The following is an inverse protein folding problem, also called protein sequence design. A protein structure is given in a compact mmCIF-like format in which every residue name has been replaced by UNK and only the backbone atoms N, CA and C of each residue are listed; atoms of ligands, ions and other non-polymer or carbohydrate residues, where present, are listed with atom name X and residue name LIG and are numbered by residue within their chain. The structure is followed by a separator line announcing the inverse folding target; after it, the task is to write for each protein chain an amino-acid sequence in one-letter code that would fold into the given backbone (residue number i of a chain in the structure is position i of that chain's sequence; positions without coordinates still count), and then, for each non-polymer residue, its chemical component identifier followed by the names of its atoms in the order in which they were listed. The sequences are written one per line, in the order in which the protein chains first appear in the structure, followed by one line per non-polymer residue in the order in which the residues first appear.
data_IF_653310926361
#
_entry.id   IF_653310926361
#
_cell.length_a   1.000
_cell.length_b   1.000
_cell.length_c   1.000
_cell.angle_alpha   90.00
_cell.angle_beta   90.00
_cell.angle_gamma   90.00
#
_symmetry.space_group_name_H-M   'P 1'
#
loop_
_entity.id
_entity.type
_entity.pdbx_description
1 polymer ?
#
# COMPACT_ATOMS: atom_id res chain seq x y z
N UNK A 1 -21.02 1.86 3.97
CA UNK A 1 -19.69 0.95 4.87
C UNK A 1 -18.50 0.99 4.70
N UNK A 2 -18.28 1.33 3.72
CA UNK A 2 -16.87 0.90 3.44
C UNK A 2 -16.21 2.68 3.26
N UNK A 3 -17.08 3.62 2.71
CA UNK A 3 -16.34 5.16 3.39
C UNK A 3 -16.18 5.60 4.58
N UNK A 4 -17.43 4.64 5.39
CA UNK A 4 -16.84 5.01 7.29
C UNK A 4 -15.82 4.41 7.50
N UNK A 5 -15.53 3.19 6.92
CA UNK A 5 -14.33 2.35 7.50
C UNK A 5 -13.24 2.98 7.23
N UNK A 6 -12.94 3.73 5.83
CA UNK A 6 -11.91 4.43 5.43
C UNK A 6 -11.77 5.45 6.55
N UNK A 7 -12.97 5.97 6.61
CA UNK A 7 -12.49 8.05 7.93
C UNK A 7 -11.69 7.03 8.78
N UNK A 8 -12.47 5.73 9.21
CA UNK A 8 -12.00 5.31 10.31
C UNK A 8 -10.83 5.20 10.66
N UNK A 9 -10.10 4.44 9.88
CA UNK A 9 -9.19 4.23 9.33
C UNK A 9 -8.01 5.19 9.06
N UNK A 10 -8.55 6.22 8.48
CA UNK A 10 -7.72 7.54 8.46
C UNK A 10 -7.75 8.24 9.53
N UNK A 11 -8.77 8.46 10.52
CA UNK A 11 -8.46 8.90 11.91
C UNK A 11 -7.73 8.21 13.17
N UNK A 12 -7.54 6.81 12.95
CA UNK A 12 -6.85 5.78 13.95
C UNK A 12 -5.81 6.37 13.45
N UNK A 13 -5.22 6.20 11.93
CA UNK A 13 -3.78 6.57 11.49
C UNK A 13 -3.16 7.87 12.09
N UNK A 14 -3.70 8.45 11.52
CA UNK A 14 -3.20 10.35 12.24
C UNK A 14 -3.37 10.48 14.03
N UNK A 15 -4.20 9.84 14.66
CA UNK A 15 -3.60 9.78 16.08
C UNK A 15 -2.58 9.08 16.23
N UNK A 16 -2.46 7.93 15.38
CA UNK A 16 -1.27 7.25 15.88
C UNK A 16 0.48 7.74 15.54
N UNK A 17 -0.14 8.16 14.13
CA UNK A 17 1.35 9.11 13.58
C UNK A 17 1.49 10.23 14.46
N UNK A 18 0.48 11.06 15.30
CA UNK A 18 0.74 12.54 16.08
C UNK A 18 1.62 11.42 17.25
N UNK A 19 0.86 9.83 17.64
CA UNK A 19 0.76 9.66 19.11
C UNK A 19 3.04 9.12 19.01
N UNK A 20 3.33 8.66 17.39
CA UNK A 20 4.68 8.21 17.77
C UNK A 20 5.75 9.19 17.96
N UNK A 21 5.60 10.27 17.71
CA UNK A 21 6.09 11.27 17.47
C UNK A 21 6.49 11.85 19.17
N UNK A 22 4.71 11.86 19.68
CA UNK A 22 4.82 12.13 21.00
C UNK A 22 5.74 11.23 21.86
N UNK A 23 5.75 9.80 21.62
CA UNK A 23 6.65 8.87 22.46
C UNK A 23 7.41 9.19 22.44
N UNK A 24 8.59 9.35 21.25
CA UNK A 24 9.17 9.95 20.61
C UNK A 24 10.37 11.11 21.74
N UNK A 25 9.78 12.13 21.59
CA UNK A 25 9.67 13.48 22.85
C UNK A 25 9.85 12.82 24.03
N UNK A 26 9.02 11.59 24.62
CA UNK A 26 9.17 11.46 26.40
C UNK A 26 10.04 10.06 25.68
N UNK A 27 10.63 9.48 25.60
CA UNK A 27 11.46 8.60 24.94
C UNK A 27 12.88 8.98 25.41
N UNK A 28 13.26 10.24 24.19
CA UNK A 28 14.40 10.89 24.24
C UNK A 28 15.13 10.25 22.68
N UNK A 29 13.86 9.15 21.55
CA UNK A 29 14.44 8.52 20.79
C UNK A 29 13.99 8.89 19.76
N UNK A 30 14.64 9.32 18.89
CA UNK A 30 13.68 9.72 17.40
C UNK A 30 14.02 8.51 16.32
N UNK A 31 14.07 7.76 16.38
CA UNK A 31 13.82 6.22 15.33
C UNK A 31 12.77 5.42 15.96
N UNK A 32 12.13 4.73 15.38
CA UNK A 32 11.31 3.45 15.56
C UNK A 32 11.59 2.65 16.36
N UNK A 33 12.59 2.02 15.71
CA UNK A 33 13.58 1.18 16.79
C UNK A 33 14.60 1.37 18.20
N UNK A 34 14.65 2.70 18.26
CA UNK A 34 15.03 3.21 19.42
C UNK A 34 13.79 3.43 19.97
N UNK A 35 12.72 4.29 19.84
CA UNK A 35 11.27 3.81 20.68
C UNK A 35 10.58 2.78 21.27
N UNK A 36 10.68 1.65 20.40
CA UNK A 36 10.90 0.63 20.71
C UNK A 36 11.40 -0.42 21.55
N UNK A 37 12.72 0.07 21.57
CA UNK A 37 14.04 -0.21 22.51
C UNK A 37 13.64 0.32 24.28
N UNK A 38 13.32 1.95 23.86
CA UNK A 38 13.21 2.25 25.25
C UNK A 38 12.22 1.99 25.69
N UNK A 39 10.55 1.46 25.38
CA UNK A 39 9.39 1.16 26.18
C UNK A 39 9.40 -0.59 26.11
N UNK A 40 10.56 -0.93 25.62
CA UNK A 40 9.95 -3.00 25.26
C UNK A 40 11.86 -3.44 26.01
N UNK A 41 12.60 -2.80 25.75
CA UNK A 41 13.81 -3.43 25.79
C UNK A 41 14.01 -3.64 24.27
N UNK A 42 15.25 -4.77 24.08
CA UNK A 42 15.87 -5.66 23.16
C UNK A 42 14.43 -6.15 22.23
N UNK A 43 13.19 -7.29 23.16
CA UNK A 43 12.40 -8.07 22.42
C UNK A 43 11.68 -6.62 21.67
N UNK A 44 11.19 -5.68 22.25
CA UNK A 44 10.81 -4.62 21.56
C UNK A 44 11.24 -4.42 20.08
N UNK A 45 12.91 -4.07 20.14
CA UNK A 45 13.38 -3.94 19.15
C UNK A 45 13.52 -4.10 17.89
N UNK A 46 13.82 -6.47 17.97
CA UNK A 46 13.88 -6.99 17.20
C UNK A 46 12.12 -7.17 16.81
N UNK A 47 11.01 -7.56 17.21
CA UNK A 47 10.08 -7.29 17.25
C UNK A 47 10.22 -6.33 15.59
N UNK A 48 9.77 -5.27 16.06
CA UNK A 48 10.20 -4.07 15.56
C UNK A 48 10.35 -4.14 14.08
N UNK A 49 12.35 -4.58 13.91
CA UNK A 49 12.84 -4.64 13.17
C UNK A 49 12.36 -5.59 11.78
N UNK A 50 12.04 -6.90 12.41
CA UNK A 50 11.48 -8.16 11.67
C UNK A 50 10.35 -7.52 10.55
N UNK A 51 8.99 -6.61 11.39
CA UNK A 51 7.71 -5.93 10.82
C UNK A 51 8.27 -4.78 9.97
N UNK A 52 8.96 -4.13 10.17
CA UNK A 52 10.14 -3.18 8.89
C UNK A 52 10.75 -3.64 8.02
N UNK A 53 10.83 -4.91 7.89
CA UNK A 53 11.36 -5.49 6.86
C UNK A 53 10.00 -6.16 6.22
N UNK A 54 9.21 -6.84 6.62
CA UNK A 54 8.41 -7.52 6.38
C UNK A 54 7.41 -6.75 5.45
N UNK A 55 6.68 -5.63 6.05
CA UNK A 55 6.00 -4.85 5.13
C UNK A 55 6.62 -3.91 4.20
N UNK A 56 7.60 -3.61 4.19
CA UNK A 56 7.83 -3.04 2.61
C UNK A 56 8.62 -3.71 1.83
N UNK A 57 8.99 -5.33 2.02
CA UNK A 57 9.16 -6.32 1.31
C UNK A 57 8.25 -6.56 0.30
N UNK A 58 6.99 -6.60 1.49
CA UNK A 58 5.82 -7.01 0.48
C UNK A 58 4.87 -6.62 -0.28
N UNK A 59 5.17 -5.07 0.47
CA UNK A 59 4.98 -3.75 -0.88
C UNK A 59 5.62 -4.31 -2.25
N UNK A 60 6.72 -4.27 -2.12
CA UNK A 60 7.82 -4.42 -3.46
C UNK A 60 7.19 -5.08 -3.92
N UNK A 61 6.49 -6.94 -3.76
CA UNK A 61 5.79 -7.76 -4.18
C UNK A 61 4.61 -7.46 -5.08
N UNK A 62 3.58 -6.86 -4.15
CA UNK A 62 2.58 -6.06 -4.83
C UNK A 62 3.28 -5.07 -5.98
N UNK A 63 3.94 -4.17 -5.83
CA UNK A 63 4.44 -3.26 -7.08
C UNK A 63 4.53 -4.22 -8.15
N UNK A 64 5.62 -5.14 -7.67
CA UNK A 64 5.88 -5.92 -9.33
C UNK A 64 4.28 -6.34 -9.92
N UNK A 65 4.35 -7.34 -8.93
CA UNK A 65 2.35 -7.68 -9.59
C UNK A 65 1.49 -6.75 -10.50
N UNK A 66 1.47 -5.49 -9.79
CA UNK A 66 0.94 -4.54 -10.32
C UNK A 66 1.52 -3.73 -11.90
N UNK A 67 3.05 -3.90 -11.79
CA UNK A 67 3.12 -3.78 -13.42
C UNK A 67 3.25 -4.97 -14.41
N UNK A 68 3.25 -6.20 -13.67
CA UNK A 68 2.75 -7.41 -14.44
C UNK A 68 1.42 -6.65 -15.31
N UNK A 69 0.96 -6.76 -14.07
CA UNK A 69 -0.96 -6.53 -14.81
C UNK A 69 -1.28 -5.48 -15.82
N UNK A 70 -0.38 -3.99 -15.56
CA UNK A 70 -0.69 -3.07 -16.24
C UNK A 70 0.30 -3.20 -17.19
N UNK A 71 1.40 -3.43 -16.99
CA UNK A 71 2.29 -3.38 -18.45
C UNK A 71 1.98 -4.12 -19.47
N UNK A 72 1.42 -5.62 -19.18
CA UNK A 72 1.29 -6.45 -20.22
C UNK A 72 0.18 -6.01 -21.08
N UNK A 73 -0.63 -5.43 -20.17
CA UNK A 73 -1.92 -4.91 -21.51
C UNK A 73 -1.85 -3.95 -22.27
N UNK A 74 -1.15 -2.82 -21.42
CA UNK A 74 -0.44 -1.93 -22.63
C UNK A 74 0.69 -2.36 -23.58
N UNK A 75 1.52 -3.29 -23.45
CA UNK A 75 2.10 -3.76 -24.61
C UNK A 75 1.62 -4.45 -25.64
N UNK A 76 0.40 -5.04 -25.08
CA UNK A 76 -0.46 -6.64 -25.96
C UNK A 76 -1.07 -5.30 -26.71
N UNK A 77 -2.03 -3.90 -26.50
CA UNK A 77 -2.82 -3.35 -27.42
C UNK A 77 -1.60 -2.72 -28.21
N UNK A 78 -0.47 -1.79 -27.64
CA UNK A 78 0.29 -0.99 -28.67
C UNK A 78 1.41 -1.71 -29.30
N UNK A 79 1.16 -2.96 -29.23
CA UNK A 79 2.19 -3.75 -30.27
C UNK A 79 1.68 -4.81 -30.93
N UNK A 80 -0.02 -4.81 -30.82
CA UNK A 80 -0.89 -6.04 -31.21
C UNK A 80 -0.48 -7.36 -31.34
N UNK A 81 0.23 -7.47 -29.98
CA UNK A 81 0.90 -8.49 -29.62
C UNK A 81 0.04 -10.17 -29.80
N UNK A 82 0.43 -10.79 -30.25
CA UNK A 82 -0.67 -12.73 -30.23
C UNK A 82 -0.79 -12.64 -28.91
N UNK A 83 -1.29 -13.41 -28.18
CA UNK A 83 -1.62 -14.17 -26.92
C UNK A 83 -0.67 -15.57 -26.59
N UNK A 84 0.38 -15.75 -27.63
CA UNK A 84 1.65 -16.62 -27.23
C UNK A 84 3.06 -15.81 -27.23
N UNK A 85 2.74 -14.86 -27.48
CA UNK A 85 4.47 -13.72 -27.83
C UNK A 85 4.69 -14.02 -26.25
N UNK A 86 6.14 -13.54 -25.82
CA UNK A 86 6.75 -14.04 -24.98
C UNK A 86 6.50 -12.23 -24.51
N UNK A 87 6.68 -11.26 -25.10
CA UNK A 87 6.40 -9.82 -24.45
C UNK A 87 4.95 -9.70 -24.03
N UNK A 88 3.91 -10.87 -23.84
CA UNK A 88 2.63 -10.60 -23.70
C UNK A 88 2.36 -11.52 -22.29
N UNK A 89 3.70 -11.88 -21.94
CA UNK A 89 3.81 -13.24 -20.60
C UNK A 89 4.13 -12.43 -19.57
N UNK A 90 3.20 -12.28 -18.35
CA UNK A 90 3.54 -11.50 -17.66
C UNK A 90 4.60 -11.35 -16.51
N UNK A 91 5.36 -12.66 -16.31
CA UNK A 91 6.81 -13.07 -15.59
C UNK A 91 7.47 -12.65 -16.83
N UNK A 92 7.65 -12.04 -17.66
CA UNK A 92 8.64 -12.02 -19.00
C UNK A 92 8.87 -10.53 -18.82
N UNK A 93 7.47 -9.45 -18.72
CA UNK A 93 7.49 -8.35 -18.36
C UNK A 93 7.74 -7.58 -16.97
N UNK A 94 7.79 -7.94 -15.94
CA UNK A 94 7.87 -7.87 -14.71
C UNK A 94 9.54 -7.99 -14.80
N UNK A 95 10.07 -8.86 -15.25
CA UNK A 95 11.17 -9.13 -15.62
C UNK A 95 12.49 -8.75 -15.89
N UNK A 96 11.78 -8.29 -17.77
CA UNK A 96 12.28 -6.63 -18.09
C UNK A 96 12.29 -5.65 -16.75
N UNK A 97 10.97 -5.22 -16.63
CA UNK A 97 10.87 -3.85 -15.83
C UNK A 97 11.84 -4.19 -14.46
N UNK A 98 12.14 -5.22 -14.44
CA UNK A 98 13.33 -5.06 -12.95
C UNK A 98 14.37 -5.19 -13.11
N UNK A 99 14.49 -5.45 -14.39
CA UNK A 99 16.50 -5.23 -15.01
C UNK A 99 16.50 -4.53 -15.20
N UNK A 100 15.73 -3.60 -16.16
CA UNK A 100 16.04 -2.24 -16.92
C UNK A 100 15.57 -1.26 -16.36
N UNK A 101 15.33 -1.16 -15.17
CA UNK A 101 14.36 -0.04 -14.88
C UNK A 101 14.36 -0.02 -12.94
N UNK A 102 13.82 -1.43 -12.09
CA UNK A 102 14.19 -1.66 -10.56
C UNK A 102 15.31 -1.10 -10.39
N UNK A 103 15.99 -2.80 -11.18
CA UNK A 103 17.65 -2.77 -10.55
C UNK A 103 18.39 -1.35 -10.53
N UNK A 104 18.52 -0.63 -11.99
CA UNK A 104 19.32 0.63 -11.83
C UNK A 104 19.28 1.59 -10.95
N UNK A 105 17.17 1.72 -11.15
CA UNK A 105 17.12 2.84 -9.92
C UNK A 105 17.17 2.76 -8.01
N UNK A 106 17.35 1.07 -7.96
CA UNK A 106 17.33 1.10 -6.72
C UNK A 106 18.80 0.72 -6.17
N UNK A 107 19.96 0.76 -7.64
CA UNK A 107 21.44 0.87 -7.21
C UNK A 107 21.53 2.74 -7.28
N UNK A 108 21.15 3.82 -7.68
CA UNK A 108 21.30 5.05 -7.55
C UNK A 108 21.65 5.28 -6.01
N UNK A 109 22.67 5.63 -5.69
CA UNK A 109 22.99 6.25 -3.96
C UNK A 109 22.47 7.82 -3.90
N UNK A 110 21.61 8.34 -5.07
CA UNK A 110 21.48 9.78 -4.60
C UNK A 110 20.15 9.97 -4.61
N UNK A 111 19.37 9.94 -3.28
CA UNK A 111 17.89 9.70 -3.24
C UNK A 111 17.07 11.04 -3.29
N UNK A 112 18.19 12.49 -3.49
CA UNK A 112 17.41 13.71 -3.84
C UNK A 112 16.88 13.76 -5.04
N UNK A 113 17.48 13.26 -6.47
CA UNK A 113 17.32 12.61 -7.62
C UNK A 113 15.51 11.82 -7.68
N UNK A 114 15.26 11.16 -6.77
CA UNK A 114 13.98 10.46 -6.18
C UNK A 114 12.80 11.43 -6.20
N UNK A 115 13.30 12.35 -4.93
CA UNK A 115 12.52 13.63 -4.56
C UNK A 115 11.69 14.26 -6.13
N UNK A 116 12.07 14.60 -6.60
CA UNK A 116 12.06 15.21 -8.01
C UNK A 116 10.68 13.91 -8.78
N UNK A 117 11.37 12.74 -8.73
CA UNK A 117 9.88 11.82 -9.48
C UNK A 117 8.75 12.12 -8.50
N UNK A 118 9.12 11.73 -7.08
CA UNK A 118 7.78 11.70 -6.64
C UNK A 118 6.79 13.31 -6.71
N UNK A 119 7.39 14.24 -6.71
CA UNK A 119 6.27 15.43 -7.55
C UNK A 119 5.53 14.96 -9.04
N UNK A 120 6.61 14.29 -9.87
CA UNK A 120 5.69 13.83 -10.83
C UNK A 120 4.91 12.95 -10.68
N UNK A 121 4.94 12.02 -9.98
CA UNK A 121 3.97 10.88 -9.33
C UNK A 121 2.67 11.54 -9.06
N UNK A 122 2.51 13.00 -7.96
CA UNK A 122 1.60 13.27 -7.69
C UNK A 122 0.38 13.83 -9.40
N UNK A 123 1.28 14.55 -10.27
CA UNK A 123 0.60 14.73 -11.26
C UNK A 123 0.06 13.30 -11.80
N UNK A 124 0.23 12.35 -12.16
CA UNK A 124 -0.34 10.90 -12.56
C UNK A 124 -1.09 10.72 -11.98
N UNK A 125 -2.01 10.64 -10.17
CA UNK A 125 -2.23 10.72 -9.85
C UNK A 125 -3.60 11.46 -9.99
N UNK A 126 -3.31 12.41 -10.23
CA UNK A 126 -4.54 13.49 -10.34
C UNK A 126 -4.86 12.98 -11.51
N UNK A 127 -4.23 12.83 -12.73
CA UNK A 127 -4.33 12.50 -14.01
C UNK A 127 -5.37 11.30 -13.93
N UNK A 128 -4.59 9.85 -13.40
CA UNK A 128 -5.24 8.65 -13.27
C UNK A 128 -6.68 9.01 -12.73
N UNK A 129 -6.93 9.67 -11.58
CA UNK A 129 -8.43 10.24 -10.74
C UNK A 129 -9.40 10.61 -12.31
N UNK A 130 -8.65 11.69 -12.94
CA UNK A 130 -9.38 12.60 -13.84
C UNK A 130 -9.91 11.07 -14.74
N UNK A 131 -9.38 10.50 -15.18
CA UNK A 131 -9.43 9.35 -16.62
C UNK A 131 -10.33 8.54 -15.55
N UNK A 132 -10.30 8.43 -14.47
CA UNK A 132 -11.83 7.32 -13.95
C UNK A 132 -12.74 8.27 -13.72
N UNK A 133 -12.62 9.42 -13.25
CA UNK A 133 -13.25 10.28 -13.61
C UNK A 133 -14.32 9.96 -14.55
N UNK A 134 -14.18 10.40 -16.05
CA UNK A 134 -14.46 10.30 -16.88
C UNK A 134 -14.70 9.18 -17.84
N UNK A 135 -14.33 8.05 -16.95
CA UNK A 135 -15.08 6.57 -17.09
C UNK A 135 -16.00 6.61 -16.96
N UNK A 136 -16.05 7.36 -15.62
CA UNK A 136 -17.47 6.87 -14.34
C UNK A 136 -18.31 7.65 -15.21
N UNK A 137 -18.20 8.99 -16.01
CA UNK A 137 -19.65 9.65 -16.55
C UNK A 137 -19.62 8.72 -17.75
N UNK A 138 -18.85 8.56 -18.96
CA UNK A 138 -18.64 7.37 -19.96
C UNK A 138 -19.48 6.11 -19.90
N UNK A 139 -18.75 5.04 -19.43
CA UNK A 139 -18.81 4.10 -19.18
C UNK A 139 -19.90 2.83 -18.02
N UNK A 140 -20.05 3.90 -17.27
CA UNK A 140 -20.76 3.32 -15.96
C UNK A 140 -22.58 3.18 -16.54
N UNK A 141 -23.34 3.66 -17.23
CA UNK A 141 -24.57 3.47 -17.98
C UNK A 141 -24.47 2.34 -18.35
N UNK A 142 -23.32 1.93 -19.38
CA UNK A 142 -23.14 0.80 -20.04
C UNK A 142 -22.77 -0.53 -19.18
N UNK A 143 -22.28 -0.86 -17.99
CA UNK A 143 -21.70 -2.16 -16.98
C UNK A 143 -23.08 -1.95 -16.53
N UNK A 144 -23.90 -3.39 -16.80
CA UNK A 144 -24.46 -4.16 -16.04
C UNK A 144 -24.55 -4.13 -14.37
N UNK A 145 -25.80 -3.87 -14.34
CA UNK A 145 -25.85 -4.07 -12.46
C UNK A 145 -25.91 -5.27 -12.19
N UNK A 146 -24.62 -5.89 -10.97
CA UNK A 146 -24.75 -6.98 -10.26
C UNK A 146 -26.04 -7.03 -9.47
N UNK A 147 -26.24 -8.65 -8.81
CA UNK A 147 -27.56 -8.39 -7.94
C UNK A 147 -26.54 -7.85 -6.77
N UNK A 148 -25.08 -7.60 -6.30
CA UNK A 148 -24.87 -7.42 -4.83
C UNK A 148 -24.63 -6.09 -5.36
N UNK A 149 -25.31 -5.38 -6.10
CA UNK A 149 -24.61 -3.83 -6.19
C UNK A 149 -25.44 -3.10 -4.76
N UNK A 150 -24.39 -2.23 -4.10
CA UNK A 150 -24.71 -1.19 -3.39
C UNK A 150 -25.45 -2.07 -2.03
N UNK A 151 -24.95 -3.47 -2.29
CA UNK A 151 -25.17 -3.88 -0.86
C UNK A 151 -24.11 -2.92 0.68
N UNK A 152 -24.59 -2.29 2.07
CA UNK A 152 -24.22 -1.96 2.32
C UNK A 152 -23.06 -2.51 3.32
N UNK A 153 -23.54 -4.17 3.35
CA UNK A 153 -23.01 -4.62 4.55
C UNK A 153 -22.36 -6.13 3.49
N UNK A 154 -21.10 -6.21 4.02
CA UNK A 154 -20.41 -8.25 3.90
C UNK A 154 -19.88 -8.16 4.53
N UNK A 155 -19.34 -9.77 4.05
CA UNK A 155 -17.98 -10.15 5.11
C UNK A 155 -16.57 -9.50 4.31
N UNK A 156 -16.23 -9.11 3.47
CA UNK A 156 -15.57 -8.49 3.18
C UNK A 156 -14.48 -6.82 4.11
N UNK A 157 -15.61 -6.69 4.74
CA UNK A 157 -15.06 -5.43 5.85
C UNK A 157 -13.95 -6.06 6.43
N UNK A 158 -13.75 -7.09 7.18
CA UNK A 158 -12.49 -7.44 7.67
C UNK A 158 -11.04 -7.03 6.35
N UNK A 159 -11.06 -7.73 5.64
CA UNK A 159 -10.15 -7.94 4.32
C UNK A 159 -10.13 -6.47 3.97
N UNK A 160 -10.95 -5.75 4.05
CA UNK A 160 -10.73 -4.18 3.60
C UNK A 160 -10.34 -3.46 4.52
N UNK A 161 -10.42 -3.52 5.89
CA UNK A 161 -9.60 -3.11 6.83
C UNK A 161 -8.21 -2.61 6.59
N UNK A 162 -7.94 -4.59 6.68
CA UNK A 162 -6.39 -4.58 5.84
C UNK A 162 -6.00 -4.25 5.17
N UNK A 163 -7.07 -3.84 3.67
CA UNK A 163 -6.15 -3.56 3.12
C UNK A 163 -5.81 -1.78 3.17
N UNK A 164 -6.77 -1.02 3.68
CA UNK A 164 -7.01 0.56 4.04
C UNK A 164 -5.73 0.43 5.41
N UNK A 165 -5.79 -0.31 6.52
CA UNK A 165 -4.24 0.13 7.11
C UNK A 165 -2.90 0.00 6.23
N UNK A 166 -3.14 -0.62 5.20
CA UNK A 166 -2.17 -0.73 4.14
C UNK A 166 -2.01 0.48 3.67
N UNK A 167 -2.73 1.04 2.65
CA UNK A 167 -3.15 2.04 2.24
C UNK A 167 -2.67 2.94 2.88
N UNK A 168 -2.69 3.41 4.26
CA UNK A 168 -2.24 4.19 5.30
C UNK A 168 -1.37 4.58 5.83
N UNK A 169 -0.33 3.06 5.72
CA UNK A 169 1.27 3.24 6.39
C UNK A 169 2.00 3.91 6.22
N UNK A 170 2.59 4.48 6.81
CA UNK A 170 3.59 5.68 6.66
C UNK A 170 4.77 5.59 7.86
N UNK A 171 4.14 4.92 8.90
CA UNK A 171 4.60 4.83 9.86
C UNK A 171 6.79 4.31 10.30
N UNK A 172 6.69 3.79 9.36
CA UNK A 172 8.41 3.47 9.29
C UNK A 172 9.16 4.65 8.59
N UNK A 173 8.67 5.73 7.63
CA UNK A 173 9.68 6.77 7.55
C UNK A 173 8.83 7.85 8.08
N UNK A 174 8.27 7.90 9.74
CA UNK A 174 7.44 9.16 10.30
C UNK A 174 9.06 10.30 10.88
N UNK A 175 10.07 8.80 11.39
CA UNK A 175 11.56 9.36 12.10
C UNK A 175 12.14 10.57 10.86
N UNK A 176 12.07 9.96 9.71
CA UNK A 176 13.20 10.49 8.39
C UNK A 176 12.08 12.20 7.85
N UNK A 177 10.86 11.93 8.15
CA UNK A 177 9.71 12.69 7.38
C UNK A 177 10.00 13.95 8.52
N UNK A 178 10.06 13.42 10.12
CA UNK A 178 9.99 14.28 11.08
C UNK A 178 11.41 15.25 11.32
N UNK A 179 12.56 14.16 10.96
CA UNK A 179 14.18 15.25 10.97
C UNK A 179 13.82 15.95 9.62
N UNK A 180 13.51 16.12 8.72
CA UNK A 180 13.55 16.91 6.88
C UNK A 180 12.46 17.90 7.41
N UNK A 181 12.15 18.47 8.62
CA UNK A 181 11.12 19.48 9.23
C UNK A 181 12.12 20.21 9.38
N UNK A 182 12.01 21.84 9.13
CA UNK A 182 12.75 23.06 9.91
C UNK A 182 12.06 23.79 11.08
N UNK A 183 13.12 23.36 12.05
CA UNK A 183 13.11 23.25 13.80
C UNK A 183 11.94 22.56 14.18
N UNK A 184 12.05 21.15 13.82
CA UNK A 184 11.11 19.77 14.07
C UNK A 184 10.54 19.70 15.38
N UNK A 185 9.11 20.21 15.51
CA UNK A 185 8.15 20.73 16.62
C UNK A 185 7.15 19.74 16.81
N UNK A 186 6.49 18.81 17.73
CA UNK A 186 5.55 18.65 17.83
C UNK A 186 3.91 19.33 17.17
N UNK A 187 4.19 20.41 17.12
CA UNK A 187 3.02 21.05 16.76
C UNK A 187 2.96 21.28 15.00
N UNK A 188 3.64 21.42 14.64
CA UNK A 188 4.36 21.22 13.04
C UNK A 188 3.80 20.21 12.64
N UNK A 189 4.56 18.96 13.28
CA UNK A 189 3.83 17.56 12.58
C UNK A 189 2.72 17.23 12.65
N UNK A 190 1.67 17.85 13.80
CA UNK A 190 0.83 17.35 14.30
C UNK A 190 -0.09 17.95 12.80
N UNK A 191 0.16 19.24 12.36
CA UNK A 191 0.01 20.15 11.60
C UNK A 191 0.03 19.00 9.66
N UNK A 192 1.28 18.64 9.99
CA UNK A 192 1.74 18.54 8.67
C UNK A 192 0.90 16.67 8.70
N UNK A 193 0.87 16.15 9.81
CA UNK A 193 -0.12 14.57 9.69
C UNK A 193 -1.59 14.77 9.13
N UNK A 194 -2.01 16.00 9.83
CA UNK A 194 -3.51 16.15 9.90
C UNK A 194 -3.73 16.16 8.49
N UNK A 195 -3.25 17.66 8.11
CA UNK A 195 -3.38 17.52 6.39
C UNK A 195 -2.89 16.92 5.56
N UNK A 196 -1.93 15.87 5.52
CA UNK A 196 -1.74 14.95 4.86
C UNK A 196 -2.33 13.61 4.82
N UNK A 197 -2.87 13.08 5.98
CA UNK A 197 -4.01 12.30 6.14
C UNK A 197 -5.32 12.63 5.63
N UNK A 198 -5.65 13.88 5.64
CA UNK A 198 -6.48 14.44 5.23
C UNK A 198 -7.17 14.57 3.57
N UNK A 199 -5.81 14.95 2.93
CA UNK A 199 -5.88 14.96 1.64
C UNK A 199 -5.60 13.84 1.11
N UNK A 200 -5.31 12.47 1.71
CA UNK A 200 -4.97 11.01 1.15
C UNK A 200 -6.66 10.73 1.18
N UNK A 201 -7.30 10.50 2.58
CA UNK A 201 -8.26 10.30 2.41
C UNK A 201 -9.27 10.47 1.63
N UNK A 202 -9.11 12.35 1.07
CA UNK A 202 -10.32 12.62 -0.06
C UNK A 202 -10.07 11.63 -0.96
N UNK A 203 -8.72 11.58 -1.51
CA UNK A 203 -8.08 11.12 -3.34
C UNK A 203 -8.54 9.70 -2.71
N UNK A 204 -8.53 8.87 -1.87
CA UNK A 204 -8.73 7.62 -1.01
C UNK A 204 -10.33 7.26 -1.64
N UNK A 205 -11.10 8.24 -1.34
CA UNK A 205 -12.97 8.27 -1.00
C UNK A 205 -13.13 8.54 -2.71
N UNK A 206 -12.76 9.67 -3.28
CA UNK A 206 -12.94 9.80 -4.59
C UNK A 206 -12.48 8.17 -5.86
N UNK A 207 -11.33 7.76 -5.44
CA UNK A 207 -11.28 6.67 -6.13
C UNK A 207 -12.08 5.42 -6.19
N UNK A 208 -12.49 5.56 -4.31
CA UNK A 208 -13.02 4.45 -4.34
C UNK A 208 -14.57 4.62 -4.56
N UNK A 209 -15.06 5.99 -4.33
CA UNK A 209 -16.49 6.15 -4.80
C UNK A 209 -16.61 5.97 -6.42
N UNK A 210 -15.48 6.48 -7.27
CA UNK A 210 -15.82 6.42 -9.01
C UNK A 210 -15.39 5.29 -9.00
N UNK A 211 -14.52 4.16 -8.57
CA UNK A 211 -14.20 2.85 -9.24
C UNK A 211 -15.53 1.76 -8.57
N UNK A 212 -15.80 2.00 -7.54
CA UNK A 212 -16.77 1.21 -7.35
C UNK A 212 -18.47 1.45 -7.78
N UNK A 213 -18.62 2.96 -8.01
CA UNK A 213 -19.87 3.21 -8.79
C UNK A 213 -20.02 2.86 -10.46
N UNK A 214 -18.75 2.80 -10.89
CA UNK A 214 -18.32 2.72 -12.21
C UNK A 214 -18.40 0.82 -12.32
N UNK A 215 -18.50 0.10 -11.93
CA UNK A 215 -18.20 -1.54 -11.62
C UNK A 215 -19.25 -2.33 -10.67
N UNK A 216 -19.35 -1.40 -9.55
CA UNK A 216 -20.36 -2.17 -8.86
C UNK A 216 -19.60 -3.63 -8.37
N UNK A 217 -20.49 -4.93 -8.34
CA UNK A 217 -20.00 -6.13 -7.86
C UNK A 217 -18.57 -6.87 -8.79
N UNK A 218 -18.52 -6.28 -10.54
CA UNK A 218 -17.58 -6.37 -10.81
C UNK A 218 -16.00 -6.43 -10.78
N UNK A 219 -16.00 -5.37 -9.20
CA UNK A 219 -14.74 -4.20 -8.66
C UNK A 219 -13.68 -5.57 -8.59
N UNK A 220 -12.65 -5.23 -9.64
CA UNK A 220 -11.20 -6.27 -8.96
C UNK A 220 -10.39 -5.84 -7.68
N UNK A 221 -9.76 -6.72 -7.41
CA UNK A 221 -8.34 -5.91 -6.30
C UNK A 221 -7.46 -4.86 -6.86
N UNK A 222 -7.42 -5.11 -8.36
CA UNK A 222 -6.69 -4.20 -8.98
C UNK A 222 -7.51 -3.14 -9.81
N UNK A 223 -8.46 -2.00 -9.66
CA UNK A 223 -9.28 -0.88 -10.54
C UNK A 223 -8.76 -1.01 -11.54
N UNK A 224 -7.74 -1.08 -12.11
CA UNK A 224 -7.18 -1.02 -13.67
C UNK A 224 -7.97 -2.27 -14.56
N UNK A 225 -7.69 -3.11 -13.95
CA UNK A 225 -7.94 -4.71 -14.46
C UNK A 225 -9.09 -4.63 -15.06
N UNK A 226 -10.60 -3.84 -14.35
CA UNK A 226 -12.01 -3.66 -14.51
C UNK A 226 -12.32 -3.03 -16.07
N UNK A 227 -11.03 -2.19 -16.45
CA UNK A 227 -11.23 -1.33 -17.73
C UNK A 227 -10.95 -2.22 -18.83
N UNK A 228 -11.11 -1.99 -19.90
CA UNK A 228 -11.05 -2.81 -21.32
C UNK A 228 -9.76 -2.72 -22.24
N UNK A 229 -9.10 -3.27 -22.44
CA UNK A 229 -7.40 -3.37 -23.28
C UNK A 229 -7.69 -2.29 -24.25
N UNK A 230 -8.44 -2.40 -24.73
CA UNK A 230 -8.59 -1.43 -25.95
C UNK A 230 -8.96 0.28 -25.87
N UNK A 231 -8.89 0.34 -24.42
CA UNK A 231 -9.28 1.72 -24.05
C UNK A 231 -7.83 2.63 -23.73
N UNK A 232 -7.80 3.45 -24.68
CA UNK A 232 -6.42 4.18 -25.14
C UNK A 232 -5.93 5.03 -23.62
N UNK A 233 -7.46 5.70 -23.02
CA UNK A 233 -7.37 6.71 -22.42
C UNK A 233 -6.88 5.61 -20.74
N UNK A 234 -7.31 4.53 -20.74
CA UNK A 234 -7.10 3.59 -19.80
C UNK A 234 -5.83 3.27 -19.72
N UNK A 235 -5.09 2.79 -20.93
CA UNK A 235 -4.24 2.74 -21.10
C UNK A 235 -2.88 3.65 -20.80
N UNK A 236 -3.12 5.01 -21.01
CA UNK A 236 -2.18 6.01 -20.91
C UNK A 236 -2.28 6.03 -19.03
N UNK A 237 -2.81 5.99 -18.69
CA UNK A 237 -3.39 5.98 -16.92
C UNK A 237 -2.32 5.02 -16.75
N UNK A 238 -2.56 3.08 -16.96
CA UNK A 238 -1.51 1.84 -16.28
C UNK A 238 -0.56 2.39 -16.70
N UNK A 239 0.26 3.40 -17.59
CA UNK A 239 1.64 4.01 -17.88
C UNK A 239 1.77 4.56 -16.35
N UNK A 240 0.63 5.66 -15.96
CA UNK A 240 1.52 6.43 -15.76
C UNK A 240 1.06 6.41 -14.38
N UNK A 241 0.61 5.01 -13.83
CA UNK A 241 0.56 3.83 -12.46
C UNK A 241 1.48 3.53 -12.67
N UNK A 242 1.78 2.35 -13.15
CA UNK A 242 2.97 1.80 -13.46
C UNK A 242 4.54 2.86 -13.25
N UNK A 243 4.78 3.77 -13.82
CA UNK A 243 5.67 4.38 -13.59
C UNK A 243 5.64 5.13 -11.82
N UNK A 244 4.54 5.26 -11.22
CA UNK A 244 4.40 5.94 -10.20
C UNK A 244 4.84 4.40 -9.25
N UNK A 245 4.98 3.52 -9.52
CA UNK A 245 4.74 2.11 -8.58
C UNK A 245 6.38 2.18 -8.85
N UNK A 246 7.04 2.54 -9.54
CA UNK A 246 8.35 1.69 -10.48
C UNK A 246 9.18 2.82 -9.74
N UNK A 247 8.96 4.23 -9.23
CA UNK A 247 9.41 5.38 -8.46
C UNK A 247 9.34 5.00 -7.08
N UNK A 248 8.38 4.45 -6.47
CA UNK A 248 7.67 4.39 -5.21
C UNK A 248 8.97 2.79 -4.74
N UNK A 249 9.11 2.13 -5.56
CA UNK A 249 10.01 0.14 -5.34
C UNK A 249 11.41 0.91 -4.46
N UNK A 250 12.47 1.24 -4.95
CA UNK A 250 13.90 2.24 -4.73
C UNK A 250 13.45 2.62 -3.40
N UNK A 251 12.41 3.51 -2.79
CA UNK A 251 12.22 4.00 -1.51
C UNK A 251 11.95 2.97 -0.57
N UNK A 252 11.40 1.91 -0.74
CA UNK A 252 10.77 0.50 -0.30
C UNK A 252 12.21 -0.55 0.41
N UNK A 253 13.00 -0.63 -1.22
CA UNK A 253 13.96 -1.00 -1.26
C UNK A 253 15.21 -0.82 -0.56
N UNK A 254 15.46 0.63 -0.11
CA UNK A 254 15.91 1.60 0.65
C UNK A 254 16.14 1.21 1.91
N UNK A 255 14.71 1.24 2.81
CA UNK A 255 14.05 1.17 3.74
C UNK A 255 14.50 -0.25 4.37
N UNK A 256 13.88 -1.36 3.26
CA UNK A 256 14.68 -2.75 3.72
C UNK A 256 15.86 -2.86 4.34
N UNK A 257 16.49 -2.33 3.13
CA UNK A 257 17.75 -2.36 2.96
C UNK A 257 18.42 -1.87 4.40
N UNK A 258 17.98 -0.95 4.49
CA UNK A 258 18.38 -0.46 5.70
C UNK A 258 18.25 -0.73 7.03
N UNK A 259 17.07 -1.81 7.36
CA UNK A 259 16.33 -2.55 8.21
C UNK A 259 17.18 -4.07 8.36
N UNK A 260 17.69 -4.71 7.43
CA UNK A 260 18.64 -5.58 7.35
C UNK A 260 20.35 -5.10 8.22
N UNK A 261 20.51 -3.88 7.50
CA UNK A 261 21.90 -3.83 7.90
C UNK A 261 21.87 -2.88 9.35
N UNK A 262 20.92 -2.56 9.88
CA UNK A 262 21.00 -2.43 11.39
C UNK A 262 20.60 -3.78 12.10
N UNK A 263 19.84 -4.93 11.64
CA UNK A 263 19.93 -5.98 12.45
C UNK A 263 20.77 -7.23 12.28
N UNK A 264 22.02 -7.05 10.85
CA UNK A 264 22.88 -7.99 10.30
C UNK A 264 24.31 -7.29 10.60
N UNK A 265 25.01 -7.45 10.07
CA UNK A 265 26.54 -7.24 9.74
C UNK A 265 26.29 -6.05 8.82
N UNK A 266 27.00 -5.05 8.40
CA UNK A 266 26.91 -4.78 6.79
C UNK A 266 26.84 -5.38 5.61
N UNK A 267 26.31 -5.51 4.51
CA UNK A 267 26.00 -6.25 3.53
C UNK A 267 26.39 -5.30 2.60
N UNK A 268 26.92 -5.39 1.65
CA UNK A 268 27.73 -4.49 0.32
C UNK A 268 26.07 -3.95 -0.61
N UNK A 269 25.87 -2.72 -0.67
CA UNK A 269 24.46 -1.95 -1.53
C UNK A 269 24.28 -2.77 -2.74
N UNK A 270 25.48 -3.51 -3.23
CA UNK A 270 25.40 -4.25 -4.51
C UNK A 270 24.47 -5.33 -4.26
N UNK A 271 24.91 -6.09 -3.58
CA UNK A 271 24.30 -7.13 -3.26
C UNK A 271 22.84 -7.55 -2.05
N UNK A 272 22.87 -6.77 -1.87
CA UNK A 272 21.81 -6.34 -0.39
C UNK A 272 20.43 -6.28 -1.63
N UNK A 273 20.78 -5.30 -2.38
CA UNK A 273 19.87 -4.58 -3.38
C UNK A 273 19.17 -5.72 -4.03
N UNK A 274 20.11 -6.43 -4.77
CA UNK A 274 20.20 -7.59 -6.07
C UNK A 274 19.43 -8.80 -5.45
N UNK A 275 19.41 -9.01 -4.18
CA UNK A 275 19.00 -10.02 -3.19
C UNK A 275 17.35 -9.95 -3.14
N UNK A 276 17.60 -8.40 -2.88
CA UNK A 276 15.99 -7.84 -2.03
C UNK A 276 15.16 -8.40 -3.38
N UNK A 277 15.69 -7.44 -4.90
CA UNK A 277 15.12 -7.32 -5.91
C UNK A 277 14.65 -8.86 -6.48
N UNK A 278 15.86 -9.31 -6.43
CA UNK A 278 15.54 -11.30 -7.15
C UNK A 278 14.58 -11.96 -6.30
N UNK A 279 14.08 -11.66 -5.07
CA UNK A 279 13.57 -12.34 -4.15
C UNK A 279 12.37 -11.84 -3.90
N UNK A 280 11.88 -10.53 -4.20
CA UNK A 280 11.28 -9.67 -4.61
C UNK A 280 9.91 -9.92 -6.03
N UNK A 281 10.89 -10.52 -6.91
CA UNK A 281 10.43 -10.87 -8.22
C UNK A 281 10.38 -11.88 -8.36
N UNK A 282 10.85 -13.35 -7.72
CA UNK A 282 10.20 -14.65 -7.80
C UNK A 282 8.90 -14.64 -7.09
N UNK A 283 8.81 -14.20 -5.66
CA UNK A 283 7.60 -14.31 -5.04
C UNK A 283 6.66 -13.33 -6.21
N UNK A 284 6.53 -12.20 -6.39
CA UNK A 284 5.85 -11.96 -7.35
C UNK A 284 5.36 -12.69 -8.68
N UNK A 285 5.95 -13.63 -9.29
CA UNK A 285 5.96 -14.42 -10.36
C UNK A 285 4.80 -15.38 -9.48
N UNK A 286 5.01 -15.87 -8.76
CA UNK A 286 3.99 -16.89 -7.68
C UNK A 286 2.82 -16.71 -7.53
N UNK A 287 2.43 -15.43 -7.32
CA UNK A 287 1.00 -14.88 -7.22
C UNK A 287 0.26 -13.61 -7.81
N UNK A 288 -0.75 -14.07 -8.75
CA UNK A 288 -1.35 -13.09 -9.29
C UNK A 288 -2.22 -12.10 -8.96
N UNK A 289 -2.29 -12.44 -7.54
CA UNK A 289 -3.41 -11.97 -6.99
C UNK A 289 -3.35 -11.02 -5.74
N UNK A 290 -3.77 -9.66 -6.26
CA UNK A 290 -2.89 -8.50 -5.72
C UNK A 290 -3.62 -8.01 -4.28
N UNK A 291 -4.98 -8.11 -4.70
CA UNK A 291 -5.67 -8.10 -3.25
C UNK A 291 -5.72 -8.76 -1.67
N UNK A 292 -5.37 -10.25 -2.22
CA UNK A 292 -4.65 -11.00 -1.23
C UNK A 292 -3.27 -10.43 -0.56
N UNK A 293 -2.66 -10.50 -1.34
CA UNK A 293 -0.84 -9.52 -0.75
C UNK A 293 -0.90 -8.69 0.13
N UNK A 294 -1.65 -7.38 -0.59
CA UNK A 294 -2.16 -6.33 -0.28
C UNK A 294 -3.24 -6.58 1.36
N UNK A 295 -4.12 -7.31 1.51
CA UNK A 295 -4.97 -7.41 2.43
C UNK A 295 -3.62 -8.68 3.35
N UNK A 296 -3.06 -9.42 3.18
CA UNK A 296 -2.24 -9.92 4.76
C UNK A 296 -0.95 -8.99 4.80
N UNK A 297 -0.55 -8.38 4.09
CA UNK A 297 0.51 -7.07 4.13
C UNK A 297 -0.24 -5.91 5.67
N UNK A 298 -1.33 -5.99 5.02
CA UNK A 298 -2.38 -5.11 5.48
C UNK A 298 -2.28 -5.98 7.30
N UNK A 299 -2.63 -6.97 7.45
CA UNK A 299 -2.94 -7.57 8.61
C UNK A 299 -1.75 -7.82 9.50
N UNK A 300 -0.81 -8.35 8.59
CA UNK A 300 0.67 -9.41 9.69
C UNK A 300 1.16 -8.14 9.72
N UNK A 301 1.11 -7.05 8.85
CA UNK A 301 2.68 -6.05 9.08
C UNK A 301 2.11 -4.67 9.42
N UNK A 302 0.89 -4.38 8.58
CA UNK A 302 0.84 -2.60 8.77
C UNK A 302 -0.30 -2.42 9.88
N UNK A 303 -1.18 -3.13 10.48
CA UNK A 303 -2.11 -3.01 11.55
C UNK A 303 -0.89 -3.17 12.88
N UNK A 304 0.04 -3.85 12.78
CA UNK A 304 0.68 -3.97 14.26
C UNK A 304 1.85 -2.74 14.61
N UNK A 305 2.62 -2.40 13.02
CA UNK A 305 3.27 -1.55 12.82
C UNK A 305 2.26 0.55 12.63
N UNK A 306 1.55 0.14 12.41
CA UNK A 306 0.73 1.58 12.43
C UNK A 306 -0.20 1.65 13.85
N UNK A 307 -0.92 0.67 14.44
CA UNK A 307 -2.40 0.54 15.34
C UNK A 307 -1.67 -0.06 16.21
N UNK A 308 -0.72 -0.84 16.72
CA UNK A 308 -0.75 -1.48 17.90
C UNK A 308 0.90 -0.93 18.48
N UNK A 309 1.63 -0.91 17.72
CA UNK A 309 2.97 -0.70 18.67
C UNK A 309 3.15 0.90 18.76
N UNK A 310 2.63 1.42 17.92
CA UNK A 310 3.14 3.11 18.64
C UNK A 310 1.97 3.36 20.00
N UNK A 311 0.60 2.74 19.84
CA UNK A 311 -0.33 3.03 20.93
C UNK A 311 0.38 2.39 22.32
N UNK A 312 1.14 0.74 22.21
CA UNK A 312 1.47 0.29 23.45
C UNK A 312 2.42 1.08 23.98
N UNK A 313 3.40 1.58 22.88
CA UNK A 313 4.57 2.27 23.43
C UNK A 313 4.45 3.84 24.07
N UNK A 314 3.23 4.46 23.64
CA UNK A 314 2.89 5.84 24.59
C UNK A 314 2.14 5.24 25.74
N UNK A 315 1.56 4.22 25.76
CA UNK A 315 0.82 3.57 27.24
C UNK A 315 1.48 3.07 28.25
N UNK A 316 3.16 2.67 27.95
CA UNK A 316 3.91 2.26 28.54
C UNK A 316 5.07 3.65 28.88
N UNK A 317 5.33 4.45 28.14
CA UNK A 317 6.36 5.27 28.02
C UNK A 317 5.71 6.36 29.15
N UNK A 318 4.19 6.91 28.93
CA UNK A 318 4.12 7.96 29.61
C UNK A 318 3.60 7.07 31.15
N UNK A 319 3.32 8.48 32.11
CA UNK A 319 3.31 8.11 33.48
C UNK A 319 2.02 8.37 33.32
N UNK A 320 1.47 7.10 35.03
CA UNK A 320 0.13 7.26 35.31
C UNK A 320 -0.36 6.15 34.92
N UNK A 321 -1.82 5.88 35.35
CA UNK A 321 -2.62 4.61 34.97
C UNK A 321 -3.25 4.77 33.79
N UNK A 322 -3.03 3.30 33.76
CA UNK A 322 -3.73 3.28 32.00
C UNK A 322 -4.93 3.60 31.26
N UNK A 323 -6.17 3.78 32.60
CA UNK A 323 -7.28 4.28 32.62
C UNK A 323 -7.75 5.78 32.57
N UNK A 324 -6.24 6.35 32.47
CA UNK A 324 -6.21 7.61 32.73
C UNK A 324 -6.75 8.03 31.06
N UNK A 325 -7.55 9.24 31.25
CA UNK A 325 -8.40 10.31 29.89
C UNK A 325 -7.36 10.50 28.85
N UNK A 326 -6.24 10.52 29.56
CA UNK A 326 -4.54 10.75 27.95
C UNK A 326 -4.74 9.52 27.93
N UNK A 327 -4.34 8.08 28.74
CA UNK A 327 -4.22 6.76 27.87
C UNK A 327 -4.96 6.50 27.35
N UNK A 328 -6.81 6.56 27.54
CA UNK A 328 -7.58 5.55 26.84
C UNK A 328 -7.64 5.76 25.77
N UNK A 329 -7.35 6.89 24.89
CA UNK A 329 -7.35 6.79 23.35
C UNK A 329 -6.58 6.19 22.81
N UNK A 330 -5.14 6.14 23.52
CA UNK A 330 -4.36 4.83 23.30
C UNK A 330 -4.31 3.11 23.45
N UNK A 331 -5.27 3.35 24.64
CA UNK A 331 -6.01 1.74 24.99
C UNK A 331 -6.93 1.25 23.80
N UNK A 332 -7.64 2.18 23.63
CA UNK A 332 -8.93 1.91 22.35
C UNK A 332 -8.42 1.61 21.03
N UNK A 333 -6.86 2.43 20.39
CA UNK A 333 -6.31 2.53 18.95
C UNK A 333 -5.98 0.91 19.19
N UNK A 334 -5.04 0.76 20.15
CA UNK A 334 -4.08 -0.57 20.08
C UNK A 334 -5.37 -2.36 20.58
N UNK A 335 -6.37 -1.62 21.12
CA UNK A 335 -7.73 -2.91 21.78
C UNK A 335 -8.03 -2.88 19.37
N UNK A 336 -8.02 -1.42 18.88
CA UNK A 336 -9.02 -1.93 17.45
C UNK A 336 -7.65 -2.42 16.53
N UNK A 337 -6.36 -2.50 17.02
CA UNK A 337 -5.25 -2.99 15.95
C UNK A 337 -5.40 -4.09 16.50
N UNK A 338 -5.56 -4.79 17.76
CA UNK A 338 -5.70 -6.24 17.98
C UNK A 338 -6.85 -6.84 17.47
N UNK A 339 -8.01 -5.88 17.71
CA UNK A 339 -9.21 -7.11 16.99
C UNK A 339 -8.99 -6.87 15.74
N UNK A 340 -8.45 -6.02 15.29
CA UNK A 340 -8.73 -6.18 13.74
C UNK A 340 -7.43 -7.40 12.75
N UNK A 341 -6.54 -7.05 13.73
CA UNK A 341 -5.23 -8.17 13.38
C UNK A 341 -5.70 -9.97 13.75
N UNK A 342 -6.75 -10.45 14.68
CA UNK A 342 -6.98 -11.44 15.21
C UNK A 342 -8.33 -11.90 14.30
N UNK A 343 -8.86 -10.49 13.73
CA UNK A 343 -10.11 -10.94 13.03
C UNK A 343 -9.69 -11.03 11.50
N UNK A 344 -8.87 -10.29 11.20
CA UNK A 344 -8.01 -10.81 10.08
C UNK A 344 -7.11 -11.78 9.35
N UNK A 345 -6.82 -12.15 10.50
CA UNK A 345 -5.96 -13.27 10.16
C UNK A 345 -6.63 -14.67 10.45
N UNK A 346 -7.87 -14.75 11.14
CA UNK A 346 -9.08 -15.68 11.22
C UNK A 346 -9.68 -15.66 9.70
N UNK A 347 -10.17 -14.34 9.23
CA UNK A 347 -10.73 -14.42 7.87
C UNK A 347 -9.76 -15.64 6.93
N UNK A 348 -8.44 -14.35 6.69
CA UNK A 348 -7.55 -15.04 5.97
C UNK A 348 -7.04 -16.74 5.91
N UNK A 349 -7.11 -16.55 6.86
CA UNK A 349 -6.95 -18.67 7.34
C UNK A 349 -8.44 -19.27 7.01
N UNK A 350 -9.41 -18.78 6.97
CA UNK A 350 -10.92 -19.44 6.72
C UNK A 350 -11.44 -19.54 5.42
N UNK A 351 -10.80 -18.29 4.59
CA UNK A 351 -11.28 -17.99 3.22
C UNK A 351 -9.88 -18.63 2.23
N UNK A 352 -8.97 -18.67 3.35
CA UNK A 352 -7.45 -19.25 1.90
C UNK A 352 -8.12 -20.14 0.78
N UNK A 353 -8.99 -21.01 1.21
CA UNK A 353 -9.10 -21.92 0.11
C UNK A 353 -10.33 -21.91 -0.86
N UNK A 354 -11.23 -20.33 -0.32
CA UNK A 354 -12.15 -19.54 -1.29
C UNK A 354 -11.77 -18.39 -2.12
N UNK A 355 -10.64 -18.07 -1.88
CA UNK A 355 -9.90 -16.99 -2.40
C UNK A 355 -9.62 -17.12 -4.53
N UNK A 356 -10.23 -17.71 -5.06
CA UNK A 356 -9.90 -18.46 -6.02
C UNK A 356 -10.55 -17.10 -6.91
N UNK A 357 -10.76 -15.64 -6.54
CA UNK A 357 -11.84 -15.18 -7.25
C UNK A 357 -10.53 -13.56 -7.98
N UNK A 358 -9.28 -14.19 -7.97
CA UNK A 358 -8.38 -13.70 -9.15
C UNK A 358 -8.36 -13.61 -10.60
N UNK A 359 -9.16 -13.15 -11.16
CA UNK A 359 -9.39 -12.95 -12.84
C UNK A 359 -8.22 -11.86 -12.90
N UNK A 360 -7.62 -12.74 -13.40
CA UNK A 360 -5.81 -11.66 -13.75
C UNK A 360 -5.96 -12.22 -15.18
N UNK A 361 -5.58 -11.43 -16.52
CA UNK A 361 -5.91 -10.99 -17.46
C UNK A 361 -7.03 -11.80 -18.23
N UNK A 362 -8.19 -12.08 -17.19
CA UNK A 362 -9.38 -12.34 -17.74
C UNK A 362 -9.87 -10.80 -18.81
N UNK A 363 -10.42 -11.17 -20.00
CA UNK A 363 -11.28 -9.89 -21.03
C UNK A 363 -12.85 -9.53 -20.02
N UNK A 364 -12.83 -8.56 -19.64
CA UNK A 364 -14.39 -8.31 -18.87
C UNK A 364 -15.34 -8.69 -20.04
N UNK A 365 -17.01 -9.06 -19.25
CA UNK A 365 -17.35 -9.63 -20.09
C UNK A 365 -18.30 -8.70 -21.04
N UNK A 366 -18.51 -6.89 -20.00
CA UNK A 366 -19.19 -6.09 -21.00
C UNK A 366 -17.93 -5.64 -22.01
N UNK A 367 -16.64 -5.59 -21.94
CA UNK A 367 -15.91 -5.40 -23.26
C UNK A 367 -15.84 -5.88 -24.32
N UNK A 368 -16.18 -7.10 -24.59
CA UNK A 368 -16.81 -7.82 -25.87
C UNK A 368 -17.72 -7.33 -26.34
N UNK A 369 -19.39 -6.79 -25.85
CA UNK A 369 -19.92 -6.34 -25.98
C UNK A 369 -19.93 -4.94 -26.93
N UNK A 370 -19.29 -4.56 -26.65
CA UNK A 370 -18.87 -2.44 -27.19
C UNK A 370 -18.21 -2.92 -28.39
N UNK A 371 -17.48 -4.39 -29.01
CA UNK A 371 -17.44 -4.48 -30.23
C UNK A 371 -18.69 -4.31 -31.59
N UNK A 372 -19.29 -5.25 -30.87
CA UNK A 372 -20.70 -5.39 -31.92
C UNK A 372 -21.51 -4.37 -32.18
N UNK A 373 -21.46 -3.55 -31.85
CA UNK A 373 -22.02 -2.02 -32.58
C UNK A 373 -20.86 -1.02 -33.48
#
# INVERSE_FOLDING_TARGET
MGLFLLALVALVTDYSLVLMVRSAHISGSFSYQGLMEAAFGRPGFYLLTFLQFVYPFIAMVSYNVVVGDTVTKVLIRVFSLPPRSIFARRDYVVAMATIFVTIPLCLLKDMAKLAKASFLSLVFIIFILGAIFSRFISLAPYIPSTRDSWQVYNWGIIPAIGIMAFAFMCHHNVFLLYGSIEEPDQAKWDKVTHYSVFVSFMIASLFGIAGYATFTGYSQGDLLENYCWDDDLMNVARIAFSLTILFTFPIECLVTRAVITQAWRPVSHFFSTIAIVATTYLISISTDCLGVVLELNGVISAVPLAFILPAVSYLKLEEGSILSKRKLPALALALFGLLVAVLGFATIITTFSTVDRCSHGHYMSYCYQNRTN
#
